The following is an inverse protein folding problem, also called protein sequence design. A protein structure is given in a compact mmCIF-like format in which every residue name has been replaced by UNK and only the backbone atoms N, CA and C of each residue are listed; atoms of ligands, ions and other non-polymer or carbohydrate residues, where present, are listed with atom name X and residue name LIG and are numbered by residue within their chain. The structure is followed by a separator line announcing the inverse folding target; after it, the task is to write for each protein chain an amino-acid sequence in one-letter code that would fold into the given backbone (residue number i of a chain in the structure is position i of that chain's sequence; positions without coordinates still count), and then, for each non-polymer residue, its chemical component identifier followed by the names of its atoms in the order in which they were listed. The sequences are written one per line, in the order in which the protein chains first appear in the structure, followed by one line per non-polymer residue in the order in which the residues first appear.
data_IF_537072933321
#
_entry.id   IF_537072933321
#
_cell.length_a   1.000
_cell.length_b   1.000
_cell.length_c   1.000
_cell.angle_alpha   90.00
_cell.angle_beta   90.00
_cell.angle_gamma   90.00
#
_symmetry.space_group_name_H-M   'P 1'
#
loop_
_entity.id
_entity.type
_entity.pdbx_description
1 polymer ?
#
# COMPACT_ATOMS: atom_id res chain seq x y z
N UNK A 1 -16.88 14.16 9.40
CA UNK A 1 -16.06 14.34 8.00
C UNK A 1 -14.90 13.89 7.60
N UNK A 2 -14.72 12.69 7.20
CA UNK A 2 -13.13 11.81 7.38
C UNK A 2 -11.74 13.30 7.10
N UNK A 3 -11.77 13.35 8.33
CA UNK A 3 -11.02 14.74 7.88
C UNK A 3 -9.19 14.55 7.34
N UNK A 4 -8.77 13.30 7.20
CA UNK A 4 -7.85 12.91 6.18
C UNK A 4 -7.99 11.69 5.16
N UNK A 5 -8.50 11.36 4.42
CA UNK A 5 -8.82 10.58 3.32
C UNK A 5 -7.60 11.13 2.44
N UNK A 6 -6.69 10.16 2.18
CA UNK A 6 -5.33 10.87 1.50
C UNK A 6 -5.73 10.91 -0.10
N UNK A 7 -6.91 10.39 -0.18
CA UNK A 7 -7.20 10.67 -1.84
C UNK A 7 -8.33 12.12 -2.47
N UNK A 8 -8.69 12.36 -1.16
CA UNK A 8 -9.71 13.80 -1.03
C UNK A 8 -9.05 14.74 -1.99
N UNK A 9 -8.23 15.13 -2.50
CA UNK A 9 -7.67 16.38 -3.01
C UNK A 9 -6.60 16.01 -4.67
N UNK A 10 -6.83 14.54 -4.85
CA UNK A 10 -6.11 13.89 -5.88
C UNK A 10 -7.26 13.80 -6.85
N UNK A 11 -6.96 13.46 -7.92
CA UNK A 11 -8.38 13.60 -9.30
C UNK A 11 -8.81 12.72 -9.19
N UNK A 12 -10.25 12.68 -8.91
CA UNK A 12 -11.04 11.50 -9.27
C UNK A 12 -11.34 10.32 -10.70
N UNK A 13 -11.16 9.17 -10.23
CA UNK A 13 -10.58 8.31 -11.09
C UNK A 13 -11.57 7.19 -10.77
N UNK A 14 -12.45 6.83 -12.00
CA UNK A 14 -12.79 5.18 -11.74
C UNK A 14 -12.50 3.92 -10.43
N UNK A 15 -13.49 3.41 -10.10
CA UNK A 15 -12.86 2.70 -9.24
C UNK A 15 -13.29 1.07 -10.01
N UNK A 16 -12.11 0.15 -9.31
CA UNK A 16 -12.12 -1.37 -9.66
C UNK A 16 -12.11 -1.86 -8.25
N UNK A 17 -12.06 -3.57 -8.67
CA UNK A 17 -12.32 -3.86 -7.28
C UNK A 17 -10.93 -4.67 -7.20
N UNK A 18 -11.03 -4.49 -5.52
CA UNK A 18 -9.19 -5.23 -4.95
C UNK A 18 -10.84 -6.18 -3.87
N UNK A 19 -10.03 -7.24 -3.54
CA UNK A 19 -10.01 -8.04 -2.55
C UNK A 19 -9.14 -8.91 -1.83
N UNK A 20 -9.26 -9.08 -0.73
CA UNK A 20 -7.57 -10.19 -0.09
C UNK A 20 -8.44 -11.49 0.87
N UNK A 21 -7.88 -12.35 1.03
CA UNK A 21 -7.74 -13.61 1.68
C UNK A 21 -7.13 -13.26 2.92
N UNK A 22 -6.17 -11.83 3.47
CA UNK A 22 -6.00 -11.57 4.57
C UNK A 22 -6.19 -10.81 5.24
N UNK A 23 -6.65 -9.42 4.84
CA UNK A 23 -7.26 -8.20 5.03
C UNK A 23 -8.74 -7.98 5.19
N UNK A 24 -9.63 -7.99 5.57
CA UNK A 24 -10.79 -7.48 5.64
C UNK A 24 -11.37 -5.70 5.14
N UNK A 25 -12.37 -5.38 4.65
CA UNK A 25 -11.97 -3.77 4.29
C UNK A 25 -12.96 -3.43 5.84
N UNK A 26 -12.39 -2.41 6.59
CA UNK A 26 -13.30 -1.60 8.17
C UNK A 26 -12.33 -2.64 8.92
N UNK A 27 -11.99 -3.46 8.97
CA UNK A 27 -11.26 -4.47 10.38
C UNK A 27 -10.19 -4.32 10.43
N UNK A 28 -9.82 -4.94 11.69
CA UNK A 28 -8.33 -4.44 12.23
C UNK A 28 -7.49 -5.26 11.26
N UNK A 29 -6.18 -5.12 10.97
CA UNK A 29 -5.18 -5.56 10.49
C UNK A 29 -5.15 -6.96 11.45
N UNK A 30 -4.56 -8.42 11.17
CA UNK A 30 -4.41 -9.48 11.01
C UNK A 30 -3.03 -9.39 12.20
N UNK A 31 -2.52 -10.05 12.83
CA UNK A 31 -0.99 -10.11 13.63
C UNK A 31 -0.19 -10.00 12.37
N UNK A 32 -0.18 -11.28 11.58
CA UNK A 32 0.91 -11.04 10.55
C UNK A 32 0.84 -10.20 9.49
N UNK A 33 0.49 -9.02 9.42
CA UNK A 33 0.39 -7.42 9.08
C UNK A 33 1.04 -6.73 9.68
N UNK A 34 0.43 -7.06 10.89
CA UNK A 34 1.67 -6.33 12.34
C UNK A 34 3.14 -5.93 12.08
N UNK A 35 3.71 -5.15 12.47
CA UNK A 35 5.25 -4.71 12.46
C UNK A 35 5.93 -5.52 13.49
N UNK A 36 6.39 -6.47 12.83
CA UNK A 36 7.75 -7.18 14.01
C UNK A 36 8.77 -6.50 14.09
N UNK A 37 9.16 -5.52 12.92
CA UNK A 37 10.49 -4.38 12.82
C UNK A 37 10.50 -3.46 14.32
N UNK A 38 9.12 -3.09 14.31
CA UNK A 38 8.71 -1.91 15.36
C UNK A 38 8.16 -2.77 16.75
N UNK A 39 8.15 -3.92 16.90
CA UNK A 39 8.32 -4.67 18.21
C UNK A 39 6.25 -4.97 18.35
N UNK A 40 5.69 -5.35 17.44
CA UNK A 40 4.53 -5.45 18.05
C UNK A 40 4.29 -7.11 18.04
N UNK A 41 3.61 -7.40 19.13
CA UNK A 41 3.45 -8.87 19.32
C UNK A 41 2.44 -9.37 18.56
N UNK A 42 3.77 -10.82 18.21
CA UNK A 42 2.78 -11.04 17.05
C UNK A 42 2.98 -10.79 15.30
N UNK A 43 3.50 -9.52 15.29
CA UNK A 43 3.89 -8.78 14.15
C UNK A 43 4.74 -9.46 13.20
N UNK A 44 5.03 -9.84 12.10
CA UNK A 44 5.89 -10.33 11.14
C UNK A 44 6.09 -9.63 9.74
N UNK A 45 5.40 -8.72 10.14
CA UNK A 45 5.93 -7.61 8.44
C UNK A 45 5.60 -8.44 7.39
N UNK A 46 4.25 -9.15 7.05
CA UNK A 46 3.98 -9.84 6.50
C UNK A 46 2.87 -9.10 5.15
N UNK A 47 3.14 -8.86 3.78
CA UNK A 47 2.26 -8.02 3.18
C UNK A 47 0.69 -9.16 2.87
N UNK A 48 0.14 -8.13 3.11
CA UNK A 48 -1.30 -9.03 2.78
C UNK A 48 -1.47 -9.53 1.46
N UNK A 49 -1.96 -10.86 0.87
CA UNK A 49 -2.12 -10.98 0.02
C UNK A 49 -3.33 -10.28 -1.04
N UNK A 50 -3.07 -10.01 -1.62
CA UNK A 50 -4.10 -9.02 -2.68
C UNK A 50 -4.98 -9.58 -4.13
N UNK A 51 -5.74 -9.19 -4.49
CA UNK A 51 -6.29 -9.76 -5.69
C UNK A 51 -7.17 -8.52 -6.20
N UNK A 52 -7.20 -7.84 -7.18
CA UNK A 52 -7.88 -7.40 -8.43
C UNK A 52 -8.70 -7.65 -9.61
N UNK A 53 -9.25 -6.45 -9.95
CA UNK A 53 -10.23 -7.07 -11.03
C UNK A 53 -11.42 -5.92 -11.46
N UNK A 54 -11.62 -6.01 -13.56
CA UNK A 54 -11.93 -4.65 -13.41
C UNK A 54 -11.32 -3.57 -13.72
N UNK A 55 -10.06 -3.89 -13.80
CA UNK A 55 -9.39 -2.52 -14.06
C UNK A 55 -9.78 -1.59 -15.52
N UNK A 56 -9.53 -0.65 -15.59
CA UNK A 56 -10.14 0.38 -16.48
C UNK A 56 -9.31 0.19 -18.02
N UNK A 57 -10.14 0.02 -18.95
CA UNK A 57 -9.52 -0.20 -20.10
C UNK A 57 -8.02 0.81 -20.53
N UNK A 58 -7.31 0.37 -21.49
CA UNK A 58 -5.89 0.83 -21.51
C UNK A 58 -4.86 0.91 -20.43
N UNK A 59 -4.85 0.16 -19.39
CA UNK A 59 -4.43 -0.34 -17.72
C UNK A 59 -2.74 -0.71 -19.02
N UNK A 60 -1.96 -0.60 -18.71
CA UNK A 60 -0.57 -0.68 -18.73
C UNK A 60 0.47 -1.85 -17.71
N UNK A 61 -0.20 -0.99 -16.42
CA UNK A 61 0.97 -1.16 -15.41
C UNK A 61 0.07 -1.32 -13.91
N UNK A 62 0.29 -1.64 -13.37
CA UNK A 62 -0.31 -1.36 -11.60
C UNK A 62 0.49 -0.78 -10.84
N UNK A 63 0.54 -0.19 -9.65
CA UNK A 63 1.13 0.63 -8.44
C UNK A 63 0.29 -0.21 -7.03
N UNK A 64 1.50 -0.62 -6.32
CA UNK A 64 0.87 -0.83 -4.83
C UNK A 64 1.13 -0.33 -3.99
N UNK A 65 0.21 0.16 -3.35
CA UNK A 65 0.74 1.26 -1.70
C UNK A 65 0.30 0.99 -1.08
N UNK A 66 1.11 1.22 0.71
CA UNK A 66 0.08 0.65 1.54
C UNK A 66 0.42 2.06 2.52
N UNK A 67 -0.45 2.80 3.20
CA UNK A 67 -0.26 4.16 3.60
C UNK A 67 -1.39 4.64 5.18
N UNK A 68 -0.68 4.89 5.93
CA UNK A 68 -1.29 5.48 7.06
C UNK A 68 -1.65 7.33 7.25
N UNK A 69 -2.50 7.94 6.56
CA UNK A 69 -2.93 8.90 6.86
C UNK A 69 -2.51 9.39 8.21
N UNK A 70 -3.03 8.72 9.74
CA UNK A 70 -3.43 8.64 10.95
C UNK A 70 -2.11 8.82 11.88
N UNK A 71 -0.53 8.32 11.30
CA UNK A 71 0.73 9.08 11.87
C UNK A 71 0.75 10.27 12.12
N UNK A 72 0.87 10.28 13.06
CA UNK A 72 1.57 12.01 13.99
C UNK A 72 2.75 12.25 13.45
N UNK A 73 3.39 12.47 12.07
CA UNK A 73 4.13 12.98 11.25
C UNK A 73 4.23 14.33 10.44
N UNK A 74 3.29 14.46 10.18
CA UNK A 74 2.52 15.53 9.57
C UNK A 74 2.11 15.53 7.32
N UNK A 75 2.94 14.07 7.48
CA UNK A 75 2.89 13.31 6.35
C UNK A 75 2.43 11.91 6.04
N UNK A 76 1.74 11.51 7.31
CA UNK A 76 1.74 10.12 7.35
C UNK A 76 2.98 9.37 7.36
N UNK A 77 2.34 7.92 6.93
CA UNK A 77 3.33 6.90 6.91
C UNK A 77 3.22 5.59 5.82
N UNK A 78 4.46 5.78 4.55
CA UNK A 78 4.40 4.79 3.77
C UNK A 78 4.61 3.53 4.40
N UNK A 79 3.89 2.31 4.57
CA UNK A 79 3.86 1.27 4.78
C UNK A 79 4.55 0.55 3.50
N UNK A 80 4.24 0.76 2.51
CA UNK A 80 4.47 -0.36 1.00
C UNK A 80 4.31 0.38 0.32
N UNK A 81 5.45 0.83 -0.95
CA UNK A 81 5.08 1.14 -1.95
C UNK A 81 5.74 0.49 -3.50
N UNK A 82 5.25 -0.56 -4.55
CA UNK A 82 5.10 -1.17 -5.21
C UNK A 82 5.04 -0.23 -6.75
N UNK A 83 5.91 0.21 -7.45
CA UNK A 83 5.37 0.35 -9.21
C UNK A 83 5.78 -0.82 -10.43
N UNK A 84 5.36 -0.39 -11.43
CA UNK A 84 5.72 -1.21 -12.23
C UNK A 84 5.43 -2.47 -12.08
N UNK A 85 3.88 -3.42 -12.01
CA UNK A 85 3.38 -4.27 -11.84
C UNK A 85 3.25 -4.41 -13.07
N UNK A 86 3.27 -5.70 -14.36
CA UNK A 86 2.85 -5.82 -15.62
C UNK A 86 1.26 -6.11 -15.27
N UNK A 87 0.32 -5.80 -16.60
CA UNK A 87 -0.70 -5.57 -16.60
C UNK A 87 -1.59 -7.10 -16.74
N UNK A 88 -1.07 -7.98 -16.68
CA UNK A 88 -1.49 -9.19 -16.90
C UNK A 88 -1.40 -9.77 -15.33
N UNK A 89 -1.04 -8.58 -14.58
CA UNK A 89 -0.42 -9.30 -13.30
C UNK A 89 -2.07 -9.09 -12.37
N UNK A 90 -2.90 -9.82 -11.70
CA UNK A 90 -3.88 -9.58 -11.27
C UNK A 90 -3.84 -10.22 -9.36
N UNK A 91 -2.88 -10.30 -9.21
CA UNK A 91 -2.51 -11.10 -7.58
C UNK A 91 -1.44 -10.88 -7.23
N UNK A 92 -1.25 -10.64 -6.10
CA UNK A 92 0.00 -10.79 -5.23
C UNK A 92 -0.57 -11.46 -4.09
N UNK A 93 0.99 -12.84 -3.91
CA UNK A 93 0.46 -13.14 -2.40
C UNK A 93 0.70 -12.97 -1.18
N UNK A 94 0.46 -13.37 -0.30
CA UNK A 94 0.66 -13.23 1.12
C UNK A 94 2.37 -12.91 1.42
N UNK A 95 3.21 -12.16 1.81
CA UNK A 95 4.51 -11.70 2.09
C UNK A 95 5.10 -11.50 0.74
N UNK A 96 4.49 -11.14 -0.44
CA UNK A 96 5.26 -10.63 -1.92
C UNK A 96 6.51 -9.57 -1.59
N UNK A 97 5.97 -8.69 -0.53
CA UNK A 97 6.84 -7.73 0.22
C UNK A 97 7.67 -7.47 0.89
N UNK A 98 8.22 -8.70 0.92
CA UNK A 98 9.67 -8.95 1.89
C UNK A 98 10.87 -8.49 1.59
N UNK A 99 11.58 -8.69 1.80
CA UNK A 99 13.36 -7.90 1.57
C UNK A 99 14.02 -8.37 0.24
N UNK A 100 13.21 -9.66 -0.19
CA UNK A 100 14.09 -10.17 -0.99
C UNK A 100 13.59 -9.41 -2.33
N UNK A 101 12.07 -9.09 -2.40
CA UNK A 101 11.14 -8.89 -3.49
C UNK A 101 10.70 -9.70 -4.36
N UNK A 102 11.18 -11.13 -3.87
CA UNK A 102 11.46 -12.49 -4.94
C UNK A 102 9.79 -12.62 -4.84
N UNK A 103 8.98 -12.19 -4.23
CA UNK A 103 7.37 -12.73 -4.58
C UNK A 103 6.61 -11.62 -5.04
N UNK A 104 7.00 -10.53 -5.81
CA UNK A 104 7.20 -9.65 -6.74
C UNK A 104 7.12 -10.15 -7.86
N UNK A 105 5.89 -10.13 -9.07
CA UNK A 105 6.40 -10.16 -10.80
C UNK A 105 7.70 -9.09 -10.66
N UNK A 106 8.21 -10.07 -12.27
CA UNK A 106 9.40 -9.57 -12.61
C UNK A 106 8.94 -8.13 -13.48
N UNK A 107 9.68 -7.08 -13.26
CA UNK A 107 9.55 -5.70 -13.65
C UNK A 107 8.99 -5.26 -12.56
N UNK A 108 8.64 -5.54 -11.40
CA UNK A 108 7.84 -4.44 -10.43
C UNK A 108 9.12 -4.15 -9.17
N UNK A 109 9.14 -2.86 -9.14
CA UNK A 109 10.33 -1.40 -8.63
C UNK A 109 9.18 -1.92 -7.12
N UNK A 110 10.34 -2.43 -5.99
CA UNK A 110 9.78 -1.94 -4.47
C UNK A 110 10.61 -0.57 -4.24
N UNK A 111 9.46 0.36 -3.09
CA UNK A 111 10.85 1.27 -3.23
C UNK A 111 10.90 1.44 -1.72
N UNK A 112 11.76 2.15 -0.94
CA UNK A 112 11.77 2.13 0.34
C UNK A 112 10.66 3.00 1.04
N UNK A 113 9.94 2.64 1.83
CA UNK A 113 9.18 3.14 2.47
C UNK A 113 9.80 3.98 3.75
N UNK A 114 8.84 4.52 4.62
CA UNK A 114 9.15 5.96 5.54
C UNK A 114 9.95 4.98 6.66
N UNK A 115 10.43 3.94 6.70
CA UNK A 115 11.13 3.00 7.57
C UNK A 115 12.32 2.93 6.84
N UNK A 116 12.48 3.00 5.36
CA UNK A 116 13.85 3.35 4.61
C UNK A 116 14.06 1.87 4.43
N UNK A 117 12.93 1.10 4.23
CA UNK A 117 13.08 -0.35 3.98
C UNK A 117 12.34 -0.43 2.64
N UNK A 118 13.34 -1.35 1.45
CA UNK A 118 12.27 -1.62 0.07
C UNK A 118 11.62 -2.56 0.36
N UNK A 119 10.92 -2.80 1.63
CA UNK A 119 9.75 -4.01 1.68
C UNK A 119 8.20 -3.29 3.14
N UNK A 120 7.41 -4.00 2.58
CA UNK A 120 6.27 -4.05 3.32
C UNK A 120 6.44 -3.78 4.68
N UNK A 121 6.08 -2.79 5.43
CA UNK A 121 6.36 -3.04 7.37
C UNK A 121 5.08 -2.95 7.74
N UNK A 122 4.89 -3.48 8.73
CA UNK A 122 3.30 -3.82 8.90
C UNK A 122 2.86 -2.26 9.89
N UNK A 123 1.67 -2.74 10.72
CA UNK A 123 1.24 -1.40 11.32
C UNK A 123 1.91 -1.61 12.89
N UNK A 124 2.30 -0.28 13.30
CA UNK A 124 2.47 0.15 14.83
C UNK A 124 2.42 1.15 15.22
N UNK A 125 0.55 1.38 15.38
CA UNK A 125 0.64 2.97 15.87
C UNK A 125 0.65 3.17 17.37
N UNK A 126 1.39 4.53 17.56
CA UNK A 126 1.60 4.56 19.26
C UNK A 126 0.54 4.68 20.28
N UNK A 127 1.03 3.44 20.92
CA UNK A 127 0.05 3.72 22.62
C UNK A 127 -1.13 4.54 22.92
N UNK A 128 -1.83 4.53 22.90
CA UNK A 128 -3.36 5.30 23.29
C UNK A 128 -3.34 6.76 22.46
N UNK A 129 -2.87 6.70 21.04
CA UNK A 129 -3.02 7.62 20.30
C UNK A 129 -4.21 7.40 19.35
N UNK A 130 -5.14 5.93 19.31
CA UNK A 130 -6.35 5.38 18.79
C UNK A 130 -6.02 4.82 17.48
N UNK A 131 -7.02 4.49 17.23
CA UNK A 131 -7.03 3.63 15.74
C UNK A 131 -6.43 4.22 14.56
N UNK A 132 -5.76 3.54 14.18
CA UNK A 132 -4.96 4.02 12.58
C UNK A 132 -5.46 3.23 11.50
N UNK A 133 -5.58 3.81 10.61
CA UNK A 133 -6.16 3.04 9.12
C UNK A 133 -5.02 2.95 8.21
N UNK A 134 -5.06 2.06 7.38
CA UNK A 134 -3.91 0.95 6.41
C UNK A 134 -4.82 1.36 5.35
N UNK A 135 -4.36 2.17 4.11
CA UNK A 135 -4.97 2.83 2.52
C UNK A 135 -4.34 1.61 2.18
N UNK A 136 -4.81 0.42 1.84
CA UNK A 136 -3.70 -0.41 0.61
C UNK A 136 -4.96 -0.23 -0.45
N UNK A 137 -3.99 -0.18 -1.70
CA UNK A 137 -4.70 0.50 -2.69
C UNK A 137 -3.79 0.41 -3.65
N UNK A 138 -4.34 -0.03 -5.16
CA UNK A 138 -4.12 -0.86 -6.45
C UNK A 138 -4.57 0.47 -6.85
N UNK A 139 -3.58 0.99 -7.70
CA UNK A 139 -3.11 2.49 -9.30
C UNK A 139 -3.28 1.37 -10.41
N UNK A 140 -4.13 1.69 -11.70
CA UNK A 140 -4.35 1.04 -12.65
C UNK A 140 -3.71 2.41 -13.64
N UNK A 141 -2.21 1.82 -14.53
CA UNK A 141 -1.71 3.09 -14.83
C UNK A 141 -1.93 2.65 -16.63
N UNK A 142 -1.59 3.91 -16.77
CA UNK A 142 -1.71 4.05 -18.69
C UNK A 142 0.08 3.90 -19.65
N UNK A 143 0.68 3.78 -18.63
CA UNK A 143 1.97 3.46 -18.78
C UNK A 143 2.81 2.31 -18.39
N UNK A 144 3.62 1.89 -18.79
CA UNK A 144 4.00 0.10 -18.53
C UNK A 144 5.17 0.58 -17.49
N UNK A 145 5.95 1.54 -17.87
CA UNK A 145 7.03 1.80 -17.14
C UNK A 145 7.27 3.36 -16.19
N UNK A 146 6.85 3.69 -15.03
CA UNK A 146 6.63 4.95 -14.53
C UNK A 146 8.27 5.66 -14.42
N UNK A 147 9.59 5.04 -14.53
CA UNK A 147 10.87 5.52 -14.88
C UNK A 147 11.19 6.24 -13.36
N UNK A 148 10.56 5.62 -12.56
CA UNK A 148 11.34 5.95 -11.02
C UNK A 148 12.45 5.14 -10.53
N UNK A 149 13.16 5.95 -9.99
CA UNK A 149 14.43 5.10 -9.40
C UNK A 149 14.36 4.43 -8.34
N UNK A 150 14.85 2.96 -7.83
CA UNK A 150 14.56 2.03 -7.26
C UNK A 150 14.63 2.65 -5.73
N UNK A 151 15.36 3.53 -5.39
CA UNK A 151 15.57 4.66 -4.12
C UNK A 151 14.67 5.86 -4.02
N UNK A 152 13.91 5.97 -5.20
CA UNK A 152 12.91 6.84 -5.03
C UNK A 152 11.75 6.73 -3.66
N UNK A 153 11.36 7.72 -3.45
CA UNK A 153 10.31 8.32 -2.68
C UNK A 153 9.05 7.66 -2.73
N UNK A 154 7.92 6.84 -1.59
CA UNK A 154 6.75 6.77 -1.80
C UNK A 154 5.95 8.24 -2.52
N UNK A 155 6.18 9.29 -1.99
CA UNK A 155 5.90 10.30 -2.07
C UNK A 155 6.09 10.86 -3.93
N UNK A 156 7.93 10.99 -4.57
CA UNK A 156 8.04 10.53 -5.80
C UNK A 156 7.47 9.76 -6.90
N UNK A 157 6.86 8.60 -6.17
CA UNK A 157 6.19 8.04 -7.20
C UNK A 157 4.71 8.44 -7.31
N UNK A 158 4.29 8.68 -6.53
CA UNK A 158 2.77 9.17 -6.01
C UNK A 158 2.87 10.48 -7.31
N UNK A 159 3.54 11.62 -7.27
CA UNK A 159 3.46 12.53 -7.80
C UNK A 159 3.96 11.96 -9.07
N UNK A 160 4.95 11.26 -9.51
CA UNK A 160 4.84 10.82 -11.19
C UNK A 160 3.57 10.07 -11.63
N UNK A 161 3.14 9.19 -10.79
CA UNK A 161 1.97 8.31 -11.30
C UNK A 161 0.73 9.40 -11.16
N UNK A 162 0.56 10.39 -10.59
CA UNK A 162 -0.72 11.01 -10.72
C UNK A 162 -1.29 11.55 -12.16
N UNK A 163 -0.78 11.70 -12.93
CA UNK A 163 -1.06 11.90 -14.03
C UNK A 163 -1.63 10.57 -15.10
N UNK A 164 -1.09 9.53 -14.96
CA UNK A 164 -1.37 7.99 -15.42
C UNK A 164 -2.45 7.69 -14.91
N UNK A 165 -2.42 7.69 -13.50
CA UNK A 165 -3.96 6.89 -13.22
C UNK A 165 -5.30 7.03 -13.68
N UNK A 166 -5.40 5.34 -14.45
CA UNK A 166 -6.80 5.56 -15.30
C UNK A 166 -7.77 5.17 -14.00
N UNK A 167 -7.57 4.05 -12.50
CA UNK A 167 -8.45 4.02 -11.60
C UNK A 167 -7.55 3.45 -10.37
N UNK A 168 -8.48 3.41 -9.74
CA UNK A 168 -7.84 3.12 -8.46
C UNK A 168 -8.62 2.36 -7.55
N UNK A 169 -8.07 1.19 -6.78
CA UNK A 169 -9.33 0.28 -5.68
C UNK A 169 -8.28 0.24 -4.77
N UNK A 170 -9.29 0.27 -3.58
CA UNK A 170 -8.71 0.56 -2.26
C UNK A 170 -9.57 -0.51 -1.24
N UNK A 171 -8.68 -0.92 -0.18
CA UNK A 171 -9.27 -1.35 1.12
C UNK A 171 -8.33 -0.51 2.46
N UNK A 172 -9.26 -0.53 3.08
CA UNK A 172 -8.75 0.57 4.61
C UNK A 172 -9.11 -0.45 5.77
N UNK A 173 -7.61 -1.17 6.18
CA UNK A 173 -7.80 -1.77 7.26
C UNK A 173 -7.57 -0.95 8.31
N UNK A 174 -7.48 -1.55 9.55
CA UNK A 174 -7.45 -0.54 11.14
C UNK A 174 -6.72 -0.99 11.86
N UNK A 175 -5.52 -0.08 12.56
CA UNK A 175 -5.16 -0.87 13.74
C UNK A 175 -4.81 0.25 14.94
N UNK A 176 -4.89 -0.63 16.10
CA UNK A 176 -4.66 0.25 17.61
C UNK A 176 -4.12 -0.68 18.70
N UNK A 177 -3.01 0.64 19.41
CA UNK A 177 -2.24 -0.06 20.30
C UNK A 177 -3.13 0.70 21.55
N UNK A 178 -3.41 0.09 22.38
CA UNK A 178 -4.10 0.44 23.93
C UNK A 178 -2.84 1.59 24.62
N UNK A 179 -3.27 2.65 25.44
CA UNK A 179 -2.84 3.10 26.32
C UNK A 179 -2.63 2.13 27.50
N UNK A 180 -1.82 1.67 27.99
CA UNK A 180 -1.36 0.79 28.99
C UNK A 180 -1.56 1.26 30.21
#
# INVERSE_FOLDING_TARGET
MNGNNPYARLPEVPSFTLTSTTVVDGKPLPAPQMSGLFGVPGGQDASPQLTWSGAPAGTKSYAVTVYDPDAPTGSGFWHWAVANIPADIATLPEGAGDDTGTGLPAGAVQLPGDARAARYIGGAPPAGHGPHRYFITVHALDVEDLGVAADATPALLGFTMASHILGRATLVATAETPAG
#
